data_IF_762010152804
#
_entry.id   IF_762010152804
#
_cell.length_a   1.000
_cell.length_b   1.000
_cell.length_c   1.000
_cell.angle_alpha   90.00
_cell.angle_beta   90.00
_cell.angle_gamma   90.00
#
_symmetry.space_group_name_H-M   'P 1'
#
loop_
_entity.id
_entity.type
_entity.pdbx_description
1 polymer ?
#
# COMPACT_ATOMS: atom_id res chain seq x y z
N UNK A 1 -2.76 -3.38 -2.21
CA UNK A 1 -1.84 -4.20 -1.77
C UNK A 1 -0.75 -3.12 -0.92
N UNK A 2 -1.07 -3.95 0.11
CA UNK A 2 -0.01 -3.35 0.99
C UNK A 2 1.17 -4.02 1.85
N UNK A 3 2.83 -4.05 0.83
CA UNK A 3 3.48 -4.57 2.08
C UNK A 3 5.06 -4.36 2.45
N UNK A 4 5.89 -4.57 4.28
CA UNK A 4 6.81 -3.79 4.52
C UNK A 4 7.77 -4.68 3.81
N UNK A 5 8.10 -5.60 3.03
CA UNK A 5 9.11 -5.65 2.01
C UNK A 5 9.37 -5.36 0.61
N UNK A 6 10.13 -5.60 -0.03
CA UNK A 6 9.68 -5.15 -1.38
C UNK A 6 9.05 -5.59 -1.97
N UNK A 7 7.98 -5.45 -2.94
CA UNK A 7 6.69 -5.90 -3.94
C UNK A 7 7.12 -6.89 -5.09
N UNK A 8 6.76 -8.01 -4.51
CA UNK A 8 7.23 -9.18 -5.56
C UNK A 8 5.71 -9.74 -6.60
N UNK A 9 5.93 -10.61 -7.72
CA UNK A 9 4.98 -11.06 -8.15
C UNK A 9 3.89 -11.43 -7.36
N UNK A 10 4.41 -12.16 -6.51
CA UNK A 10 2.57 -12.49 -5.28
C UNK A 10 2.11 -11.82 -5.03
N UNK A 11 2.04 -10.29 -4.90
CA UNK A 11 1.67 -9.22 -4.30
C UNK A 11 0.93 -8.14 -5.68
N UNK A 12 1.28 -8.76 -6.93
CA UNK A 12 0.80 -7.91 -8.13
C UNK A 12 -0.75 -9.32 -8.18
N UNK A 13 -0.27 -10.56 -8.04
CA UNK A 13 -0.99 -11.61 -7.79
C UNK A 13 -2.04 -11.73 -7.06
N UNK A 14 -1.93 -11.22 -5.87
CA UNK A 14 -2.70 -10.82 -4.97
C UNK A 14 -4.06 -9.56 -4.98
N UNK A 15 -3.32 -8.46 -5.67
CA UNK A 15 -4.24 -7.60 -6.11
C UNK A 15 -4.71 -7.79 -7.07
N UNK A 16 -4.46 -8.46 -8.15
CA UNK A 16 -5.05 -8.56 -9.43
C UNK A 16 -6.59 -9.89 -9.13
N UNK A 17 -6.35 -11.01 -7.79
CA UNK A 17 -7.38 -11.34 -7.91
C UNK A 17 -8.39 -11.26 -6.75
N UNK A 18 -8.19 -9.78 -6.21
CA UNK A 18 -8.84 -9.19 -5.15
C UNK A 18 -9.98 -8.42 -5.82
N UNK A 19 -9.00 -7.86 -7.18
CA UNK A 19 -9.99 -7.14 -8.36
C UNK A 19 -11.22 -7.85 -8.70
N UNK A 20 -11.08 -9.12 -8.85
CA UNK A 20 -11.71 -10.16 -9.70
C UNK A 20 -13.20 -10.17 -9.00
N UNK A 21 -13.26 -9.66 -7.58
CA UNK A 21 -14.67 -9.48 -7.08
C UNK A 21 -14.75 -8.35 -6.22
N UNK A 22 -14.63 -7.28 -6.99
CA UNK A 22 -14.53 -6.00 -6.73
C UNK A 22 -15.29 -5.25 -7.90
N UNK A 23 -16.06 -4.44 -7.60
CA UNK A 23 -16.75 -3.59 -8.72
C UNK A 23 -16.66 -1.80 -8.64
N UNK A 24 -16.58 -1.45 -9.46
CA UNK A 24 -16.36 0.47 -9.27
C UNK A 24 -18.07 0.68 -8.89
N UNK A 25 -17.82 1.58 -8.04
CA UNK A 25 -19.01 2.34 -8.11
C UNK A 25 -19.21 3.25 -9.48
N UNK A 26 -20.78 3.52 -9.80
CA UNK A 26 -21.04 4.05 -10.79
C UNK A 26 -20.31 5.07 -11.32
N UNK A 27 -19.74 5.13 -12.75
CA UNK A 27 -19.22 6.68 -13.21
C UNK A 27 -17.93 6.73 -12.53
N UNK A 28 -17.54 6.16 -11.65
CA UNK A 28 -16.16 5.81 -10.85
C UNK A 28 -14.98 4.44 -11.60
N UNK A 29 -13.70 4.40 -11.79
CA UNK A 29 -12.84 3.51 -11.90
C UNK A 29 -11.95 2.84 -10.79
N UNK A 30 -12.01 1.83 -10.55
CA UNK A 30 -10.63 1.10 -9.74
C UNK A 30 -9.68 1.44 -9.70
N UNK A 31 -8.54 2.12 -8.88
CA UNK A 31 -7.56 2.34 -9.11
C UNK A 31 -6.49 1.01 -7.86
N UNK A 32 -6.08 0.02 -8.66
CA UNK A 32 -4.99 -0.73 -8.19
C UNK A 32 -3.91 -0.41 -7.74
N UNK A 33 -3.44 -0.13 -6.75
CA UNK A 33 -2.85 0.37 -5.87
C UNK A 33 -1.47 -0.64 -5.18
N UNK A 34 -0.13 -0.95 -5.53
CA UNK A 34 0.63 -1.36 -4.45
C UNK A 34 1.40 -0.83 -4.03
N UNK A 35 1.32 -1.14 -2.66
CA UNK A 35 2.37 -0.09 -1.78
C UNK A 35 3.46 -0.73 -0.85
N UNK A 36 4.70 -0.43 -1.16
CA UNK A 36 5.93 -0.99 -0.39
C UNK A 36 6.91 -0.15 -0.43
N UNK A 37 7.94 -0.76 0.43
CA UNK A 37 9.48 0.34 0.45
C UNK A 37 10.06 0.28 -1.11
N UNK A 38 9.47 -0.94 -1.65
CA UNK A 38 10.17 -0.81 -3.37
C UNK A 38 9.54 -2.22 -3.79
N UNK A 39 10.24 -2.41 -5.52
CA UNK A 39 9.19 -3.34 -6.08
C UNK A 39 10.96 -4.62 -6.41
N UNK A 40 10.31 -6.08 -6.48
CA UNK A 40 11.43 -7.01 -6.60
C UNK A 40 11.83 -6.36 -7.94
N UNK A 41 12.93 -7.11 -8.00
CA UNK A 41 13.58 -7.07 -9.70
C UNK A 41 12.79 -7.95 -10.70
N UNK A 42 12.71 -7.02 -11.82
CA UNK A 42 11.45 -8.03 -12.76
C UNK A 42 10.00 -7.59 -12.51
N UNK A 43 9.53 -7.30 -11.50
CA UNK A 43 8.40 -7.08 -11.21
C UNK A 43 7.14 -5.66 -12.42
N UNK A 44 8.15 -4.95 -12.22
CA UNK A 44 7.69 -3.18 -12.69
C UNK A 44 6.78 -3.99 -14.04
N UNK A 45 7.37 -4.82 -15.59
CA UNK A 45 7.04 -4.96 -16.68
C UNK A 45 5.29 -5.62 -16.30
N UNK A 46 5.34 -6.61 -15.23
CA UNK A 46 4.02 -7.34 -14.96
C UNK A 46 3.15 -5.99 -14.49
N UNK A 47 3.80 -5.23 -13.44
CA UNK A 47 2.75 -4.29 -12.93
C UNK A 47 2.25 -3.17 -13.87
N UNK A 48 3.35 -2.61 -15.17
CA UNK A 48 2.72 -2.14 -16.10
C UNK A 48 1.98 -2.57 -16.80
N UNK A 49 1.62 -4.16 -17.03
CA UNK A 49 1.15 -4.98 -18.50
C UNK A 49 -0.57 -5.16 -17.21
N UNK A 50 -0.42 -5.34 -16.32
CA UNK A 50 -1.99 -5.01 -15.39
C UNK A 50 -2.27 -3.93 -15.08
N UNK A 51 -1.33 -2.52 -15.58
CA UNK A 51 -2.16 -0.94 -15.17
C UNK A 51 -2.46 -0.99 -13.97
N UNK A 52 -1.65 -1.19 -13.10
CA UNK A 52 -1.46 -1.33 -11.67
C UNK A 52 -0.81 0.02 -11.25
N UNK A 53 -0.60 0.88 -10.26
CA UNK A 53 0.18 1.96 -9.48
C UNK A 53 0.97 1.39 -8.83
N UNK A 54 2.23 1.96 -8.06
CA UNK A 54 3.03 1.65 -7.39
C UNK A 54 3.47 2.90 -7.00
N UNK A 55 3.14 2.70 -5.59
CA UNK A 55 3.15 4.05 -4.40
C UNK A 55 4.56 3.60 -3.25
N UNK A 56 5.86 4.12 -3.71
CA UNK A 56 6.56 4.03 -2.20
C UNK A 56 6.26 4.42 -1.29
N UNK A 57 6.14 3.31 -0.07
CA UNK A 57 6.28 4.21 1.04
C UNK A 57 7.06 2.81 1.97
N UNK A 58 8.13 3.44 2.82
CA UNK A 58 8.85 3.03 3.77
C UNK A 58 8.29 2.43 5.43
N UNK A 59 8.79 1.90 5.60
CA UNK A 59 7.87 1.44 7.42
C UNK A 59 8.35 3.19 8.49
N UNK A 60 9.33 3.79 7.73
CA UNK A 60 10.58 4.51 8.52
C UNK A 60 9.27 6.15 8.09
N UNK A 61 9.03 5.90 6.70
CA UNK A 61 7.69 6.87 6.56
C UNK A 61 6.42 6.72 7.25
N UNK A 62 6.32 5.53 7.28
CA UNK A 62 4.52 5.27 7.58
C UNK A 62 4.73 5.89 9.37
N UNK A 63 6.01 5.58 10.36
CA UNK A 63 6.48 5.96 11.39
C UNK A 63 6.34 7.69 11.67
N UNK A 64 6.85 8.06 10.84
CA UNK A 64 6.92 10.05 10.68
C UNK A 64 5.73 10.21 10.20
N UNK A 65 4.22 9.62 9.05
CA UNK A 65 3.36 10.07 9.40
C UNK A 65 2.80 10.00 10.39
N UNK A 66 2.90 9.13 10.75
CA UNK A 66 1.70 8.59 11.82
C UNK A 66 2.52 9.40 13.51
N UNK A 67 3.55 9.52 13.49
CA UNK A 67 4.07 10.78 14.78
C UNK A 67 3.41 12.21 14.35
N UNK A 68 3.29 12.29 12.99
CA UNK A 68 3.00 13.99 12.87
C UNK A 68 1.52 14.22 12.83
N UNK A 69 0.71 12.72 12.90
CA UNK A 69 -1.04 13.05 12.91
C UNK A 69 -1.22 12.80 14.39
N UNK A 70 -0.34 12.03 15.09
CA UNK A 70 -0.49 11.78 16.50
C UNK A 70 -1.03 13.10 17.62
N UNK A 71 0.29 13.58 16.82
CA UNK A 71 -0.23 15.23 17.47
C UNK A 71 -1.28 16.15 17.42
N UNK A 72 -1.96 15.60 16.33
CA UNK A 72 -3.06 16.82 15.70
C UNK A 72 -4.40 16.08 16.32
N UNK A 73 -4.72 15.10 16.17
CA UNK A 73 -6.45 14.42 16.68
C UNK A 73 -6.60 12.96 16.99
N UNK A 74 -5.65 11.94 17.56
CA UNK A 74 -5.82 10.78 17.36
C UNK A 74 -5.41 9.96 18.95
N UNK A 75 -6.45 9.87 20.02
CA UNK A 75 -6.19 9.27 21.24
C UNK A 75 -6.25 7.96 20.85
N UNK A 76 -6.74 6.88 19.87
CA UNK A 76 -6.27 5.19 20.10
C UNK A 76 -5.16 4.95 19.78
N UNK A 77 -4.22 6.09 19.12
CA UNK A 77 -2.86 5.31 18.63
C UNK A 77 -1.71 5.64 19.69
N UNK A 78 -1.82 7.01 20.78
CA UNK A 78 -1.47 7.19 21.43
C UNK A 78 -0.45 5.82 22.13
N UNK A 79 -1.28 5.21 22.77
CA UNK A 79 -0.70 3.81 23.54
C UNK A 79 -0.08 3.26 22.82
N UNK A 80 0.01 3.32 21.66
CA UNK A 80 0.94 2.52 20.75
C UNK A 80 2.45 3.01 20.72
N UNK A 81 2.46 4.16 20.86
CA UNK A 81 3.95 4.67 20.84
C UNK A 81 4.44 5.23 22.15
N UNK A 82 3.89 4.98 23.36
CA UNK A 82 3.97 5.18 24.84
C UNK A 82 4.83 3.80 25.23
N UNK A 83 4.72 2.96 24.53
CA UNK A 83 5.16 1.59 24.79
C UNK A 83 6.32 0.74 24.29
N UNK A 84 7.23 2.00 23.48
CA UNK A 84 8.47 1.51 23.12
C UNK A 84 9.73 2.34 23.63
#
# INVERSE_FOLDING_TARGET
EIKKDPAGASAVKQLAEYLKYLEAPLGKKLRPIIVAPSLAKGVMPVLEKMGFEFKPLTLQKSLETLQKHSRSDQSPLKGWFEND
#
